data_IF_782006643873
#
_entry.id   IF_782006643873
#
_cell.length_a   1.000
_cell.length_b   1.000
_cell.length_c   1.000
_cell.angle_alpha   90.00
_cell.angle_beta   90.00
_cell.angle_gamma   90.00
#
_symmetry.space_group_name_H-M   'P 1'
#
loop_
_entity.id
_entity.type
_entity.pdbx_description
1 polymer ?
#
# COMPACT_ATOMS: atom_id res chain seq x y z
N UNK A 1 7.77 -8.61 -21.95
CA UNK A 1 8.23 -7.66 -21.44
C UNK A 1 6.61 -7.01 -21.46
N UNK A 2 6.32 -6.88 -20.15
CA UNK A 2 4.53 -6.37 -19.77
C UNK A 2 4.82 -4.90 -19.26
N UNK A 3 4.78 -4.10 -19.84
CA UNK A 3 4.52 -2.76 -19.18
C UNK A 3 3.41 -2.96 -18.93
N UNK A 4 2.96 -2.39 -17.25
CA UNK A 4 1.37 -2.09 -17.21
C UNK A 4 1.12 -0.89 -17.62
N UNK A 5 -0.19 -0.99 -18.55
CA UNK A 5 -1.26 -0.08 -18.85
C UNK A 5 -1.68 0.78 -18.13
N UNK A 6 -1.32 1.84 -17.84
CA UNK A 6 -1.56 2.95 -16.67
C UNK A 6 -3.14 3.14 -17.13
N UNK A 7 -3.28 3.45 -18.41
CA UNK A 7 -4.69 4.13 -18.87
C UNK A 7 -5.90 3.03 -18.58
N UNK A 8 -5.79 1.74 -18.47
CA UNK A 8 -6.81 0.75 -18.54
C UNK A 8 -7.35 0.91 -16.99
N UNK A 9 -6.68 1.31 -15.45
CA UNK A 9 -7.33 1.30 -14.45
C UNK A 9 -8.07 2.33 -14.20
N UNK A 10 -7.90 3.55 -15.52
CA UNK A 10 -9.40 4.54 -15.67
C UNK A 10 -10.34 4.20 -16.27
N UNK A 11 -10.48 3.20 -17.10
CA UNK A 11 -11.65 2.69 -17.52
C UNK A 11 -12.75 1.84 -16.57
N UNK A 12 -13.92 1.99 -15.79
CA UNK A 12 -14.39 1.55 -15.18
C UNK A 12 -14.41 -0.05 -14.92
N UNK A 13 -14.04 -0.83 -15.26
CA UNK A 13 -13.64 -2.44 -15.46
C UNK A 13 -12.67 -2.71 -14.34
N UNK A 14 -13.51 -2.89 -13.07
CA UNK A 14 -12.41 -3.18 -11.73
C UNK A 14 -12.57 -5.06 -11.61
N UNK A 15 -11.49 -5.40 -11.33
CA UNK A 15 -11.24 -6.38 -10.66
C UNK A 15 -10.70 -5.86 -9.72
N UNK A 16 -11.24 -6.00 -8.45
CA UNK A 16 -11.11 -6.36 -6.94
C UNK A 16 -10.19 -5.41 -6.04
N UNK A 17 -10.36 -4.13 -5.99
CA UNK A 17 -10.31 -3.18 -5.28
C UNK A 17 -10.07 -4.14 -3.55
N UNK A 18 -8.79 -4.41 -3.45
CA UNK A 18 -8.63 -5.11 -1.69
C UNK A 18 -8.05 -4.14 -1.17
N UNK A 19 -8.74 -3.91 0.01
CA UNK A 19 -7.76 -3.01 0.45
C UNK A 19 -6.68 -3.36 1.60
N UNK A 20 -5.82 -2.54 1.72
CA UNK A 20 -4.46 -2.70 2.04
C UNK A 20 -4.63 -2.57 3.44
N UNK A 21 -4.64 -3.48 4.47
CA UNK A 21 -4.43 -3.43 5.91
C UNK A 21 -3.31 -3.83 6.72
N UNK A 22 -2.58 -2.84 7.48
CA UNK A 22 -1.62 -2.51 8.58
C UNK A 22 -1.89 -3.47 9.64
N UNK A 23 -1.78 -4.47 10.05
CA UNK A 23 -2.53 -5.37 11.59
C UNK A 23 -1.13 -5.23 12.41
N UNK A 24 -1.02 -4.28 13.67
CA UNK A 24 -0.07 -4.46 14.92
C UNK A 24 -0.67 -5.08 15.74
N UNK A 25 0.32 -5.63 16.42
CA UNK A 25 0.19 -5.97 17.66
C UNK A 25 0.32 -5.19 18.52
N UNK A 26 -0.58 -5.14 19.57
CA UNK A 26 -0.46 -4.10 20.67
C UNK A 26 -0.03 -4.81 22.19
N UNK A 27 1.30 -4.44 22.11
CA UNK A 27 2.09 -5.05 23.48
C UNK A 27 2.83 -4.34 24.29
N UNK A 28 2.84 -2.94 23.84
CA UNK A 28 3.93 -2.11 24.46
C UNK A 28 5.62 -2.79 24.61
N UNK A 29 5.79 -3.66 23.38
CA UNK A 29 7.43 -4.02 23.04
C UNK A 29 7.89 -3.43 21.79
N UNK A 30 9.50 -3.56 21.23
CA UNK A 30 9.54 -3.12 20.75
C UNK A 30 9.14 -3.50 18.99
N UNK A 31 8.68 -4.59 19.07
CA UNK A 31 7.65 -4.99 17.92
C UNK A 31 6.48 -4.36 17.69
N UNK A 32 5.56 -3.24 18.46
CA UNK A 32 4.82 -2.65 18.33
C UNK A 32 5.19 -1.19 17.61
N UNK A 33 6.12 -0.62 18.18
CA UNK A 33 7.05 0.44 17.78
C UNK A 33 7.76 -0.04 16.41
N UNK A 34 8.37 -0.51 16.11
CA UNK A 34 9.12 -1.36 14.65
C UNK A 34 7.51 -1.33 13.51
N UNK A 35 6.41 -1.82 13.88
CA UNK A 35 5.17 -2.27 13.34
C UNK A 35 4.28 -0.52 12.84
N UNK A 36 4.52 0.23 14.01
CA UNK A 36 3.99 1.75 13.67
C UNK A 36 5.02 2.35 12.60
N UNK A 37 6.29 2.08 13.14
CA UNK A 37 7.54 2.48 12.05
C UNK A 37 7.09 2.63 10.82
N UNK A 38 6.91 1.35 10.59
CA UNK A 38 6.78 0.39 8.78
C UNK A 38 5.25 1.19 8.35
N UNK A 39 4.14 0.89 9.45
CA UNK A 39 2.59 1.62 8.86
C UNK A 39 3.21 2.60 8.64
N UNK A 40 3.57 3.64 9.35
CA UNK A 40 4.12 5.24 8.96
C UNK A 40 4.68 5.19 7.89
N UNK A 41 6.00 4.62 7.42
CA UNK A 41 6.23 4.58 6.50
C UNK A 41 5.69 4.28 4.98
N UNK A 42 4.65 3.38 4.86
CA UNK A 42 4.11 2.74 3.63
C UNK A 42 2.98 4.60 3.46
N UNK A 43 3.07 5.16 4.29
CA UNK A 43 2.12 6.60 4.01
C UNK A 43 3.47 8.08 3.48
N UNK A 44 4.48 8.19 3.47
CA UNK A 44 5.14 8.17 3.09
C UNK A 44 4.87 8.46 1.35
N UNK A 45 5.38 9.38 0.51
CA UNK A 45 5.23 9.32 -1.14
C UNK A 45 6.36 8.50 -1.61
N UNK A 46 7.27 7.94 -0.70
CA UNK A 46 8.63 6.31 -0.94
C UNK A 46 7.75 5.41 -1.11
N UNK A 47 6.52 5.24 0.42
CA UNK A 47 5.82 3.90 0.54
C UNK A 47 4.57 3.85 -0.46
N UNK A 48 3.92 5.06 -0.61
CA UNK A 48 3.09 5.03 -1.79
C UNK A 48 3.62 4.39 -3.23
N UNK A 49 4.80 4.90 -3.56
CA UNK A 49 5.30 4.39 -4.57
C UNK A 49 5.77 2.86 -4.98
N UNK A 50 5.51 2.50 -3.59
CA UNK A 50 5.79 0.96 -3.64
C UNK A 50 4.74 0.38 -3.56
N UNK A 51 3.54 1.14 -2.67
CA UNK A 51 2.24 0.54 -2.83
C UNK A 51 1.44 0.79 -4.16
N UNK A 52 1.84 1.65 -5.25
CA UNK A 52 1.47 1.48 -6.17
C UNK A 52 1.90 0.60 -7.64
N UNK A 53 3.45 0.28 -7.37
CA UNK A 53 4.39 -1.28 -8.07
C UNK A 53 3.69 -2.27 -7.82
N UNK A 54 3.05 -2.80 -6.36
CA UNK A 54 2.39 -3.85 -6.05
C UNK A 54 1.16 -3.68 -6.46
N UNK A 55 0.59 -2.45 -6.68
CA UNK A 55 -0.72 -2.74 -7.60
C UNK A 55 -1.88 -2.33 -7.02
N UNK A 56 -1.48 -1.69 -5.88
CA UNK A 56 -2.77 -0.86 -5.44
C UNK A 56 -2.78 0.65 -5.61
N UNK A 57 -4.15 1.21 -5.56
CA UNK A 57 -4.18 2.53 -5.55
C UNK A 57 -3.59 3.33 -4.17
N UNK A 58 -2.62 3.84 -4.71
CA UNK A 58 -2.16 5.46 -3.81
C UNK A 58 -3.60 6.42 -3.08
N UNK A 59 -2.64 6.36 -1.59
CA UNK A 59 -3.55 7.67 -1.23
C UNK A 59 -3.21 8.77 -1.57
N UNK A 60 -4.42 9.40 -1.24
CA UNK A 60 -3.77 11.11 -1.79
C UNK A 60 -3.94 12.00 -0.86
#
# INVERSE_FOLDING_TARGET
HSQLNAQAFRSSEYPITRNLFVILKQNGQTDQEAGYAYANWLLTPQGQGLVEKAGFVRLK
#
